data_IF_642565237997
#
_entry.id   IF_642565237997
#
_cell.length_a   1.000
_cell.length_b   1.000
_cell.length_c   1.000
_cell.angle_alpha   90.00
_cell.angle_beta   90.00
_cell.angle_gamma   90.00
#
_symmetry.space_group_name_H-M   'P 1'
#
loop_
_entity.id
_entity.type
_entity.pdbx_description
1 polymer ?
#
# COMPACT_ATOMS: atom_id res chain seq x y z
N UNK A 1 0.84 1.86 -16.32
CA UNK A 1 1.62 1.30 -15.11
C UNK A 1 1.22 0.08 -15.30
N UNK A 2 2.49 -0.81 -15.00
CA UNK A 2 1.97 -2.22 -15.20
C UNK A 2 2.90 -2.98 -14.05
N UNK A 3 2.27 -4.55 -13.21
CA UNK A 3 2.49 -5.24 -12.54
C UNK A 3 3.75 -5.71 -12.99
N UNK A 4 4.89 -5.43 -12.20
CA UNK A 4 6.58 -6.02 -12.69
C UNK A 4 7.12 -7.20 -12.15
N UNK A 5 6.81 -7.85 -11.59
CA UNK A 5 6.72 -9.41 -11.40
C UNK A 5 5.64 -10.42 -10.72
N UNK A 6 6.06 -11.72 -10.60
CA UNK A 6 5.16 -12.35 -9.78
C UNK A 6 3.76 -12.82 -10.70
N UNK A 7 2.81 -13.67 -10.39
CA UNK A 7 1.74 -14.49 -10.85
C UNK A 7 0.59 -13.63 -12.05
N UNK A 8 0.98 -12.27 -11.73
CA UNK A 8 0.19 -11.14 -12.52
C UNK A 8 1.38 -10.31 -13.69
N UNK A 9 2.44 -10.73 -13.69
CA UNK A 9 3.53 -9.64 -14.59
C UNK A 9 3.12 -9.43 -15.69
N UNK A 10 3.36 -7.74 -15.85
CA UNK A 10 3.28 -7.39 -17.17
C UNK A 10 1.80 -7.14 -17.33
N UNK A 11 0.74 -7.01 -16.06
CA UNK A 11 -0.70 -6.93 -16.54
C UNK A 11 -0.65 -5.29 -16.32
N UNK A 12 -1.55 -4.62 -16.84
CA UNK A 12 -1.76 -3.23 -17.10
C UNK A 12 -2.55 -2.96 -16.20
N UNK A 13 -2.35 -1.90 -15.14
CA UNK A 13 -3.27 -1.74 -14.48
C UNK A 13 -3.45 0.10 -14.81
N UNK A 14 -4.94 -0.02 -13.99
CA UNK A 14 -5.58 1.35 -14.13
C UNK A 14 -4.72 2.67 -13.35
N UNK A 15 -4.76 3.64 -13.94
CA UNK A 15 -4.05 5.17 -13.48
C UNK A 15 -4.42 6.57 -13.71
N UNK A 16 -4.27 7.69 -13.30
CA UNK A 16 -5.05 8.40 -13.30
C UNK A 16 -5.08 8.82 -14.48
N UNK A 17 -5.96 9.52 -15.12
CA UNK A 17 -6.11 9.93 -16.47
C UNK A 17 -5.61 11.74 -16.71
N UNK A 18 -5.00 11.93 -17.66
CA UNK A 18 -4.63 13.07 -18.19
C UNK A 18 -5.73 14.22 -17.95
N UNK A 19 -5.49 14.88 -16.76
CA UNK A 19 -6.40 16.02 -16.14
C UNK A 19 -7.58 15.85 -15.09
N UNK A 20 -6.75 14.54 -14.80
CA UNK A 20 -7.59 14.51 -13.49
C UNK A 20 -6.38 15.33 -12.07
N UNK A 21 -6.41 16.42 -12.29
CA UNK A 21 -5.13 16.92 -11.14
C UNK A 21 -6.00 17.32 -9.98
N UNK A 22 -7.18 17.13 -9.27
CA UNK A 22 -8.12 17.30 -8.15
C UNK A 22 -7.59 16.39 -7.37
N UNK A 23 -7.41 14.86 -7.89
CA UNK A 23 -7.44 13.81 -7.21
C UNK A 23 -5.98 13.87 -6.39
N UNK A 24 -5.05 14.71 -6.66
CA UNK A 24 -3.72 14.61 -5.71
C UNK A 24 -2.72 13.68 -5.85
N UNK A 25 -2.92 12.40 -6.29
CA UNK A 25 -2.70 11.16 -6.39
C UNK A 25 -1.32 11.28 -7.35
N UNK A 26 -0.07 10.83 -6.22
CA UNK A 26 0.91 10.88 -7.13
C UNK A 26 1.26 9.47 -7.15
N UNK A 27 1.42 8.71 -9.22
CA UNK A 27 1.64 7.65 -9.07
C UNK A 27 3.15 7.30 -9.26
N UNK A 28 3.22 5.99 -8.37
CA UNK A 28 4.86 5.33 -8.29
C UNK A 28 5.18 4.63 -9.30
N UNK A 29 5.93 5.13 -10.14
CA UNK A 29 6.79 4.99 -11.55
C UNK A 29 6.67 3.40 -11.35
N UNK A 30 6.30 2.92 -12.56
CA UNK A 30 6.75 1.40 -12.89
C UNK A 30 8.01 1.42 -12.24
N UNK A 31 9.47 2.10 -12.23
CA UNK A 31 10.60 1.72 -12.20
C UNK A 31 10.86 2.24 -10.69
N UNK A 32 10.46 2.88 -10.17
CA UNK A 32 10.35 3.11 -8.56
C UNK A 32 10.24 2.07 -8.00
N UNK A 33 9.09 1.64 -8.08
CA UNK A 33 8.17 0.57 -7.54
C UNK A 33 9.07 -0.78 -7.92
N UNK A 34 9.85 -0.94 -9.21
CA UNK A 34 10.85 -2.25 -9.42
C UNK A 34 12.01 -1.76 -8.51
N UNK A 35 12.66 -1.16 -8.69
CA UNK A 35 13.71 -0.92 -7.56
C UNK A 35 13.08 -0.81 -6.05
N UNK A 36 12.00 -0.46 -5.11
CA UNK A 36 11.56 -0.46 -4.31
C UNK A 36 11.27 -2.29 -4.12
N UNK A 37 11.01 -2.74 -4.59
CA UNK A 37 10.68 -4.53 -4.34
C UNK A 37 11.37 -5.02 -5.15
N UNK A 38 12.74 -4.93 -5.20
CA UNK A 38 14.57 -5.46 -5.57
C UNK A 38 15.23 -5.45 -4.27
N UNK A 39 14.67 -4.51 -3.78
CA UNK A 39 15.61 -4.32 -2.13
C UNK A 39 14.77 -4.97 -1.00
N UNK A 40 13.31 -5.12 -1.15
CA UNK A 40 12.81 -5.80 -0.38
C UNK A 40 13.16 -7.42 -0.52
N UNK A 41 12.91 -7.50 -1.57
CA UNK A 41 12.68 -9.38 -1.96
C UNK A 41 14.09 -9.73 -0.86
N UNK A 42 15.27 -8.91 -0.28
CA UNK A 42 16.22 -9.14 0.01
C UNK A 42 16.02 -9.64 1.54
N UNK A 43 14.98 -8.80 2.01
CA UNK A 43 14.38 -8.51 3.31
C UNK A 43 13.10 -9.51 3.53
N UNK A 44 12.19 -9.69 2.78
CA UNK A 44 10.94 -10.15 3.07
C UNK A 44 10.69 -11.15 2.06
N UNK A 45 10.03 -12.42 2.23
CA UNK A 45 9.34 -13.07 1.34
C UNK A 45 8.11 -13.11 1.55
N UNK A 46 7.59 -12.60 0.51
CA UNK A 46 6.34 -12.22 -0.33
C UNK A 46 4.94 -13.27 0.10
N UNK A 47 5.63 -14.65 0.25
CA UNK A 47 5.13 -15.78 0.26
C UNK A 47 3.73 -16.17 1.54
N UNK A 48 2.50 -15.77 1.26
CA UNK A 48 1.63 -15.89 2.16
C UNK A 48 1.43 -14.86 3.09
N UNK A 49 1.77 -13.49 3.07
CA UNK A 49 1.90 -12.75 3.63
C UNK A 49 0.91 -11.37 3.96
N UNK A 50 0.33 -10.99 4.98
CA UNK A 50 -0.79 -10.26 5.30
C UNK A 50 -0.64 -8.73 4.52
N UNK A 51 -0.42 -8.15 3.71
CA UNK A 51 -0.36 -6.42 3.46
C UNK A 51 -1.31 -5.92 4.05
N UNK A 52 -1.09 -4.27 4.37
CA UNK A 52 -1.85 -3.14 4.63
C UNK A 52 -1.31 -2.41 3.49
N UNK A 53 -1.90 -1.70 2.88
CA UNK A 53 -1.33 -0.33 1.90
C UNK A 53 -2.20 0.64 2.53
N UNK A 54 -1.41 1.86 3.09
CA UNK A 54 -2.16 2.95 4.16
C UNK A 54 -2.23 4.16 2.96
N UNK A 55 -2.98 4.91 2.76
CA UNK A 55 -2.73 5.69 1.56
C UNK A 55 -2.43 5.26 0.34
N UNK A 56 -3.26 3.90 -0.08
CA UNK A 56 -3.09 3.23 -1.25
C UNK A 56 -2.93 4.10 -2.86
N UNK A 57 -3.69 5.20 -2.87
CA UNK A 57 -3.85 5.56 -3.73
C UNK A 57 -4.02 5.12 -5.13
N UNK A 58 -3.71 4.21 -6.26
CA UNK A 58 -4.13 3.31 -7.51
C UNK A 58 -3.68 2.17 -6.79
N UNK A 59 -2.84 1.67 -5.28
CA UNK A 59 -3.05 0.53 -4.80
C UNK A 59 -2.20 -0.78 -5.65
N UNK A 60 -0.92 0.38 -6.35
CA UNK A 60 -0.14 -0.24 -7.35
C UNK A 60 1.05 -1.01 -6.36
N UNK A 61 1.66 -0.64 -5.45
CA UNK A 61 2.12 -1.22 -4.58
C UNK A 61 1.58 -2.52 -3.79
N UNK A 62 0.18 -2.32 -3.17
CA UNK A 62 0.03 -3.75 -2.52
C UNK A 62 0.08 -4.81 -3.41
N UNK A 63 -0.87 -4.39 -4.55
CA UNK A 63 -1.19 -5.25 -5.83
C UNK A 63 0.00 -5.76 -6.49
N UNK A 64 1.16 -5.41 -6.55
CA UNK A 64 2.83 -5.48 -6.57
C UNK A 64 2.50 -6.73 -5.35
N UNK A 65 3.03 -6.59 -4.55
CA UNK A 65 2.90 -7.56 -3.11
C UNK A 65 1.87 -9.09 -3.72
N UNK A 66 0.72 -8.64 -3.68
CA UNK A 66 -0.29 -9.39 -3.89
C UNK A 66 0.34 -10.81 -5.53
N UNK A 67 0.83 -9.98 -6.30
CA UNK A 67 1.06 -11.03 -7.87
C UNK A 67 2.27 -11.49 -7.37
N UNK A 68 3.18 -10.84 -6.41
CA UNK A 68 4.86 -11.62 -5.77
C UNK A 68 4.25 -13.06 -4.49
N UNK A 69 2.85 -12.99 -3.99
CA UNK A 69 2.43 -14.06 -3.49
C UNK A 69 1.91 -13.87 -2.03
N UNK A 70 1.75 -12.78 -2.16
CA UNK A 70 1.18 -11.71 -0.61
C UNK A 70 -0.47 -12.78 -0.25
N UNK A 71 -1.07 -13.04 0.41
CA UNK A 71 -1.81 -14.09 0.80
C UNK A 71 -3.33 -12.87 0.86
N UNK A 72 -3.54 -11.74 1.58
CA UNK A 72 -4.16 -10.89 1.32
C UNK A 72 -3.44 -9.17 1.24
N UNK A 73 -4.51 -8.55 0.67
CA UNK A 73 -3.80 -7.22 0.95
C UNK A 73 -5.33 -6.05 1.48
N UNK A 74 -4.86 -5.54 2.67
CA UNK A 74 -6.14 -4.25 3.06
C UNK A 74 -5.25 -3.09 2.35
N UNK A 75 -6.18 -2.67 1.48
CA UNK A 75 -5.96 -1.23 0.95
C UNK A 75 -6.92 -0.01 1.85
N UNK A 76 -5.96 1.29 2.58
CA UNK A 76 -6.77 1.81 2.71
C UNK A 76 -6.78 3.70 2.05
N UNK A 77 -7.78 4.07 1.68
CA UNK A 77 -7.78 4.83 1.20
C UNK A 77 -9.03 5.44 1.33
N UNK A 78 -9.18 7.32 1.79
CA UNK A 78 -10.00 8.31 1.76
C UNK A 78 -10.55 8.71 0.22
N UNK A 79 -10.10 9.02 -1.01
CA UNK A 79 -9.70 9.06 -1.77
C UNK A 79 -10.91 8.73 -3.00
N UNK A 80 -12.02 9.16 -3.69
CA UNK A 80 -12.94 8.76 -4.61
C UNK A 80 -12.24 8.23 -5.68
N UNK A 81 -11.23 8.98 -6.45
CA UNK A 81 -10.88 8.35 -7.31
C UNK A 81 -9.87 7.38 -7.05
N UNK A 82 -8.98 7.70 -5.96
CA UNK A 82 -8.19 6.20 -5.79
C UNK A 82 -8.66 4.89 -5.45
N UNK A 83 -10.18 5.07 -4.42
CA UNK A 83 -10.81 3.79 -4.18
C UNK A 83 -11.24 3.37 -5.96
N UNK A 84 -11.78 4.17 -6.82
CA UNK A 84 -12.72 3.75 -7.98
C UNK A 84 -11.00 3.32 -9.12
N UNK A 85 -9.66 3.32 -8.39
CA UNK A 85 -9.18 3.00 -9.42
C UNK A 85 -8.48 1.62 -8.97
N UNK A 86 -8.30 1.43 -7.60
CA UNK A 86 -8.10 0.66 -6.69
C UNK A 86 -9.10 -0.57 -6.97
N UNK A 87 -10.79 -0.46 -6.89
CA UNK A 87 -11.23 -1.30 -7.61
C UNK A 87 -11.56 -2.05 -9.09
N UNK A 88 -11.28 -0.88 -9.83
CA UNK A 88 -10.49 -1.32 -11.40
C UNK A 88 -9.51 -2.16 -11.45
N UNK A 89 -8.45 -1.98 -10.73
CA UNK A 89 -6.99 -2.83 -10.45
C UNK A 89 -7.62 -3.95 -9.92
N UNK A 90 -7.89 -4.31 -8.39
CA UNK A 90 -8.65 -5.53 -8.30
C UNK A 90 -9.27 -6.11 -9.08
N UNK A 91 -9.98 -5.86 -9.50
CA UNK A 91 -10.72 -6.73 -11.20
C UNK A 91 -9.85 -7.38 -12.00
N UNK A 92 -9.61 -6.10 -12.59
CA UNK A 92 -8.48 -6.27 -13.41
C UNK A 92 -7.38 -7.84 -12.94
N UNK A 93 -6.98 -7.95 -11.93
CA UNK A 93 -6.47 -9.18 -11.41
C UNK A 93 -6.95 -9.96 -11.00
N UNK A 94 -8.17 -10.04 -10.86
CA UNK A 94 -9.17 -10.82 -10.66
C UNK A 94 -9.07 -11.43 -8.84
N UNK A 95 -8.72 -10.51 -8.69
CA UNK A 95 -8.01 -10.83 -7.01
C UNK A 95 -9.39 -10.21 -5.78
N UNK A 96 -10.84 -10.20 -5.80
CA UNK A 96 -11.44 -9.65 -5.61
C UNK A 96 -11.57 -10.71 -3.89
N UNK A 97 -11.53 -11.55 -3.53
CA UNK A 97 -10.93 -12.89 -2.54
C UNK A 97 -10.01 -12.51 -1.64
N UNK A 98 -9.17 -11.73 -2.41
CA UNK A 98 -7.96 -11.64 -1.83
C UNK A 98 -7.50 -10.30 -1.46
N UNK A 99 -8.40 -9.72 -1.70
CA UNK A 99 -8.03 -7.95 -1.24
C UNK A 99 -9.42 -7.16 -0.54
N UNK A 100 -9.64 -6.26 0.15
CA UNK A 100 -10.49 -5.23 0.76
C UNK A 100 -10.17 -3.81 0.67
N UNK A 101 -10.74 -2.92 0.50
CA UNK A 101 -10.54 -1.90 0.65
C UNK A 101 -11.38 -0.95 1.92
N UNK A 102 -10.63 -0.61 2.45
CA UNK A 102 -11.42 0.26 3.53
C UNK A 102 -11.17 1.87 2.86
N UNK A 103 -12.78 2.18 2.91
CA UNK A 103 -13.10 3.49 2.43
C UNK A 103 -12.75 4.25 3.54
N UNK A 104 -11.96 5.35 4.34
CA UNK A 104 -11.21 5.70 5.56
C UNK A 104 -10.22 6.93 5.09
N UNK A 105 -10.13 7.63 6.22
CA UNK A 105 -8.73 8.22 6.51
C UNK A 105 -7.82 7.26 7.64
N UNK A 106 -6.83 6.97 6.76
CA UNK A 106 -5.90 6.02 7.35
C UNK A 106 -5.39 6.44 8.35
N UNK A 107 -5.33 7.95 8.88
CA UNK A 107 -5.08 8.07 10.25
C UNK A 107 -6.55 7.77 10.99
N UNK A 108 -7.02 7.37 11.07
CA UNK A 108 -8.41 6.77 11.63
C UNK A 108 -8.56 5.30 11.54
N UNK A 109 -7.81 4.70 12.06
CA UNK A 109 -8.29 3.21 11.34
C UNK A 109 -8.99 2.18 12.30
N UNK A 110 -10.04 1.80 11.57
CA UNK A 110 -11.00 0.71 12.30
C UNK A 110 -9.81 -0.30 13.19
N UNK A 111 -11.02 -1.33 14.06
CA UNK A 111 -9.89 -2.71 14.64
C UNK A 111 -9.94 -3.41 13.58
N UNK A 112 -8.48 -4.24 13.64
CA UNK A 112 -8.28 -4.76 12.73
C UNK A 112 -7.55 -6.44 12.65
N UNK A 113 -6.66 -7.07 11.90
CA UNK A 113 -5.69 -8.18 12.34
C UNK A 113 -4.42 -7.39 11.98
N UNK A 114 -2.98 -8.40 12.76
CA UNK A 114 -2.27 -7.99 12.29
C UNK A 114 -1.80 -7.99 10.93
N UNK A 115 -0.90 -7.34 10.04
CA UNK A 115 -0.03 -7.66 8.52
C UNK A 115 0.87 -7.67 8.82
N UNK A 116 2.28 -8.35 8.20
CA UNK A 116 3.03 -8.61 7.75
C UNK A 116 3.92 -7.52 7.46
N UNK A 117 3.12 -6.85 6.61
CA UNK A 117 4.27 -5.92 6.06
C UNK A 117 3.31 -5.12 5.33
N UNK A 118 3.21 -3.70 6.30
CA UNK A 118 2.90 -2.20 5.66
C UNK A 118 3.54 -0.85 4.53
N UNK A 119 2.75 -1.25 3.47
CA UNK A 119 3.65 0.42 3.07
C UNK A 119 2.92 1.77 3.76
N UNK A 120 3.15 2.81 3.40
CA UNK A 120 2.97 4.02 4.24
C UNK A 120 3.58 5.28 2.87
N UNK A 121 2.68 5.35 1.91
CA UNK A 121 2.72 6.56 1.49
C UNK A 121 2.51 7.67 1.33
N UNK A 122 2.34 8.89 2.79
CA UNK A 122 1.26 9.91 2.82
C UNK A 122 1.48 10.95 1.89
N UNK A 123 0.41 11.70 2.27
CA UNK A 123 0.85 13.09 1.45
C UNK A 123 2.06 13.87 2.26
N UNK A 124 3.08 14.81 1.27
CA UNK A 124 4.00 15.15 2.41
C UNK A 124 3.24 16.20 3.30
N UNK A 125 4.51 16.24 4.30
CA UNK A 125 4.15 17.72 5.41
C UNK A 125 3.33 18.24 6.08
N UNK A 126 2.72 17.03 6.44
CA UNK A 126 1.13 17.23 7.15
C UNK A 126 1.20 15.73 8.51
N UNK A 127 2.41 15.25 8.74
CA UNK A 127 2.84 14.61 9.73
C UNK A 127 1.74 13.31 9.59
N UNK A 128 1.12 13.06 8.83
CA UNK A 128 -0.43 11.94 8.02
C UNK A 128 0.52 10.84 8.78
N UNK A 129 1.67 10.29 8.17
CA UNK A 129 2.48 8.85 8.01
C UNK A 129 2.54 8.73 9.59
N UNK A 130 3.27 9.51 10.63
CA UNK A 130 3.26 9.07 11.76
C UNK A 130 1.41 8.80 12.09
N UNK A 131 0.70 9.51 12.35
CA UNK A 131 -0.95 9.62 13.06
C UNK A 131 -1.13 8.08 12.09
N UNK A 132 -0.98 7.59 11.04
CA UNK A 132 -1.47 7.11 10.39
C UNK A 132 -0.96 5.54 11.17
N UNK A 133 0.52 5.45 11.02
CA UNK A 133 1.16 4.62 11.65
C UNK A 133 0.92 3.90 13.07
N UNK A 134 0.30 5.36 13.82
CA UNK A 134 0.23 5.08 15.45
C UNK A 134 -1.44 4.67 15.56
N UNK A 135 -2.23 5.38 14.50
CA UNK A 135 -3.60 4.27 14.42
C UNK A 135 -3.75 2.79 14.09
N UNK A 136 -2.98 2.65 13.30
CA UNK A 136 -2.60 0.85 12.87
C UNK A 136 -2.37 0.52 13.53
N UNK A 137 -1.10 0.49 14.39
CA UNK A 137 -1.07 -0.06 15.66
C UNK A 137 -1.87 -0.20 16.99
N UNK A 138 -2.09 0.68 17.33
CA UNK A 138 -3.45 0.96 18.21
C UNK A 138 -4.51 -0.03 17.92
N UNK A 139 -4.40 0.05 16.71
CA UNK A 139 -6.00 -1.00 16.56
C UNK A 139 -5.42 -2.41 15.74
N UNK A 140 -4.06 -3.13 16.04
CA UNK A 140 -4.12 -4.20 15.99
C UNK A 140 -3.72 -4.24 14.74
N UNK A 141 -3.10 -3.35 13.47
CA UNK A 141 -3.12 -4.02 12.22
C UNK A 141 -1.77 -4.18 11.53
N UNK A 142 -0.72 -4.07 13.01
CA UNK A 142 0.64 -4.11 12.91
C UNK A 142 1.05 -5.48 13.62
N UNK A 143 1.63 -6.47 12.76
CA UNK A 143 2.36 -7.10 13.82
C UNK A 143 3.52 -7.25 14.27
N UNK A 144 4.10 -7.72 15.64
CA UNK A 144 5.23 -7.15 15.98
C UNK A 144 6.25 -7.17 15.14
N UNK A 145 6.63 -7.76 14.27
CA UNK A 145 7.80 -8.15 13.80
C UNK A 145 7.46 -7.39 12.23
N UNK A 146 6.79 -6.54 12.11
CA UNK A 146 6.31 -6.45 10.82
C UNK A 146 7.16 -5.28 9.71
N UNK A 147 7.58 -5.62 8.31
CA UNK A 147 7.95 -4.39 7.79
C UNK A 147 7.35 -3.39 7.75
N UNK A 148 8.14 -2.24 7.54
CA UNK A 148 7.10 -0.93 7.17
C UNK A 148 7.74 -0.26 6.23
N UNK A 149 7.63 -0.13 5.08
CA UNK A 149 7.80 0.64 4.28
C UNK A 149 7.65 2.01 4.28
N UNK A 150 7.67 3.15 4.77
CA UNK A 150 7.72 3.97 4.92
C UNK A 150 8.43 5.46 3.92
N UNK A 151 7.75 5.68 3.13
CA UNK A 151 7.95 7.35 2.26
C UNK A 151 7.73 8.58 2.99
N UNK A 152 8.59 9.34 3.51
CA UNK A 152 8.82 10.35 4.57
C UNK A 152 9.84 11.52 3.73
N UNK A 153 9.22 12.68 3.62
CA UNK A 153 10.50 13.98 3.09
C UNK A 153 11.34 13.90 4.28
N UNK A 154 11.52 13.50 5.57
CA UNK A 154 12.51 13.30 6.62
C UNK A 154 12.75 12.13 7.10
N UNK A 155 13.83 11.79 7.62
CA UNK A 155 13.62 10.12 7.92
C UNK A 155 13.48 10.94 10.00
N UNK A 156 12.72 10.14 10.26
CA UNK A 156 12.24 10.21 11.55
C UNK A 156 11.72 8.41 11.90
N UNK A 157 11.88 8.01 12.90
CA UNK A 157 11.77 6.98 13.59
C UNK A 157 10.68 6.91 14.23
N UNK A 158 8.85 6.87 14.04
CA UNK A 158 8.06 6.80 15.28
C UNK A 158 8.59 6.13 16.30
N UNK A 159 7.86 6.38 16.94
CA UNK A 159 8.06 5.78 18.72
C UNK A 159 7.53 4.59 18.66
N UNK A 160 8.39 3.28 19.58
CA UNK A 160 8.02 2.25 18.95
C UNK A 160 8.47 1.21 17.71
N UNK A 161 9.17 2.07 16.86
CA UNK A 161 9.79 1.29 15.94
C UNK A 161 11.04 1.21 15.67
N UNK A 162 11.66 0.20 14.60
CA UNK A 162 13.20 0.04 14.66
C UNK A 162 13.39 0.48 12.78
N UNK A 163 14.35 1.18 12.73
CA UNK A 163 14.95 1.62 11.09
C UNK A 163 15.80 0.19 10.65
#
# INVERSE_FOLDING_TARGET
>A
MRIIAGQNRGLRLAEIGQGDHAAHLRPTTDRVRETLFNILRNWVDFQDLKVLDLFAGTGALGLEALSRGAQHVTFVENGRVGQKLIGDNIARMRAQDRCKLIAQDATKMPPGAPCDLVFLDPPYGKSLGHQALRSAWAQGWIAAEAWIVFEEASAMTPEGFVL
#
